data_IF_380011548325
#
_entry.id   IF_380011548325
#
_cell.length_a   1.000
_cell.length_b   1.000
_cell.length_c   1.000
_cell.angle_alpha   90.00
_cell.angle_beta   90.00
_cell.angle_gamma   90.00
#
_symmetry.space_group_name_H-M   'P 1'
#
loop_
_entity.id
_entity.type
_entity.pdbx_description
1 polymer ?
#
# COMPACT_ATOMS: atom_id res chain seq x y z
N UNK A 1 0.76 16.99 -8.92
CA UNK A 1 -0.14 16.83 -7.63
C UNK A 1 -0.12 15.29 -7.80
N UNK A 2 0.52 14.48 -7.39
CA UNK A 2 0.03 13.39 -7.47
C UNK A 2 -0.68 12.64 -5.85
N UNK A 3 -1.69 12.21 -6.08
CA UNK A 3 -1.78 11.41 -4.64
C UNK A 3 -1.40 10.06 -4.75
N UNK A 4 -0.67 9.53 -3.95
CA UNK A 4 -0.42 7.92 -3.43
C UNK A 4 -1.01 7.25 -2.21
N UNK A 5 -1.19 6.13 -2.46
CA UNK A 5 -1.73 5.16 -0.97
C UNK A 5 -0.37 4.57 -0.83
N UNK A 6 -0.07 5.00 0.30
CA UNK A 6 0.54 4.08 0.74
C UNK A 6 -0.34 3.21 1.70
N UNK A 7 0.11 1.63 1.94
CA UNK A 7 -0.29 0.88 2.68
C UNK A 7 0.83 0.11 2.94
N UNK A 8 1.01 -0.50 4.45
CA UNK A 8 1.64 -0.96 5.49
C UNK A 8 1.09 -2.51 5.64
N UNK A 9 1.80 -3.39 5.58
CA UNK A 9 1.35 -4.57 5.88
C UNK A 9 2.40 -4.89 6.58
N UNK A 10 2.24 -6.36 7.44
CA UNK A 10 3.48 -7.01 7.97
C UNK A 10 3.32 -8.61 7.54
N UNK A 11 4.22 -9.13 7.01
CA UNK A 11 4.63 -10.78 6.86
C UNK A 11 4.35 -11.53 8.03
N UNK A 12 3.73 -12.67 7.70
CA UNK A 12 3.89 -14.20 8.92
C UNK A 12 5.17 -13.84 9.63
N UNK A 13 6.45 -13.39 9.06
CA UNK A 13 7.35 -13.53 10.04
C UNK A 13 7.47 -11.95 10.57
N UNK A 14 6.83 -11.57 10.31
CA UNK A 14 6.50 -9.58 11.05
C UNK A 14 7.46 -8.91 10.50
N UNK A 15 8.25 -9.02 9.23
CA UNK A 15 8.53 -7.49 8.31
C UNK A 15 7.32 -6.95 7.67
N UNK A 16 7.73 -5.60 8.02
CA UNK A 16 7.33 -4.70 7.38
C UNK A 16 7.08 -4.73 5.87
N UNK A 17 6.12 -4.51 5.10
CA UNK A 17 5.92 -4.76 3.66
C UNK A 17 5.69 -3.07 3.30
N UNK A 18 5.86 -2.09 2.49
CA UNK A 18 4.95 -1.32 1.92
C UNK A 18 4.53 -1.43 0.47
N UNK A 19 3.64 -1.43 0.24
CA UNK A 19 2.88 -1.34 -1.13
C UNK A 19 2.10 0.30 -1.53
N UNK A 20 2.77 0.32 -2.50
CA UNK A 20 2.54 2.41 -2.74
C UNK A 20 1.68 2.05 -4.17
N UNK A 21 0.50 2.34 -3.95
CA UNK A 21 -0.78 2.65 -4.99
C UNK A 21 -0.29 4.40 -5.66
N UNK A 22 -0.26 4.54 -6.77
CA UNK A 22 -0.23 5.51 -7.06
C UNK A 22 -1.45 5.52 -7.55
N UNK A 23 -1.96 6.99 -7.87
CA UNK A 23 -3.64 8.03 -8.74
C UNK A 23 -4.36 6.85 -7.96
N UNK A 24 -4.79 6.61 -6.57
CA UNK A 24 -5.63 5.72 -6.19
C UNK A 24 -7.05 6.68 -6.17
N UNK A 25 -7.92 5.78 -6.15
CA UNK A 25 -9.26 6.92 -6.33
C UNK A 25 -9.63 8.00 -5.52
N UNK A 26 -10.45 8.48 -5.65
CA UNK A 26 -10.33 10.00 -4.89
C UNK A 26 -11.64 9.74 -3.70
N UNK A 27 -12.72 9.01 -4.26
CA UNK A 27 -13.36 8.61 -3.33
C UNK A 27 -13.05 7.05 -2.35
N UNK A 28 -11.84 7.31 -2.10
CA UNK A 28 -11.63 6.14 -1.00
C UNK A 28 -11.63 6.46 0.82
N UNK A 29 -12.74 5.81 0.92
CA UNK A 29 -12.95 5.98 2.43
C UNK A 29 -12.32 5.00 3.47
N UNK A 30 -11.71 4.90 4.86
CA UNK A 30 -10.93 4.22 5.57
C UNK A 30 -11.81 2.87 5.17
N UNK A 31 -12.94 2.36 5.36
CA UNK A 31 -13.35 1.18 5.49
C UNK A 31 -12.84 0.82 4.14
N UNK A 32 -13.13 1.14 2.92
CA UNK A 32 -12.49 0.64 1.42
C UNK A 32 -11.40 0.03 1.64
N UNK A 33 -10.65 1.21 1.95
CA UNK A 33 -9.15 1.14 2.23
C UNK A 33 -8.61 -0.50 3.06
N UNK A 34 -9.81 -0.40 4.42
CA UNK A 34 -9.36 -1.77 5.00
C UNK A 34 -9.73 -3.15 4.49
N UNK A 35 -11.12 -2.55 3.35
CA UNK A 35 -11.45 -4.08 2.98
C UNK A 35 -10.78 -4.62 2.07
N UNK A 36 -10.07 -3.64 1.35
CA UNK A 36 -9.27 -3.86 -0.08
C UNK A 36 -7.59 -4.44 0.94
N UNK A 37 -7.42 -3.78 2.38
CA UNK A 37 -6.25 -4.03 2.72
C UNK A 37 -6.42 -5.87 3.12
N UNK A 38 -7.60 -6.19 3.55
CA UNK A 38 -8.17 -7.46 3.91
C UNK A 38 -7.97 -8.65 2.89
N UNK A 39 -8.92 -8.19 1.50
CA UNK A 39 -8.88 -9.09 0.07
C UNK A 39 -7.50 -8.96 -0.11
N UNK A 40 -6.27 -8.18 0.15
CA UNK A 40 -5.11 -8.63 -0.17
C UNK A 40 -4.40 -9.12 0.26
N UNK A 41 -4.13 -9.69 1.57
CA UNK A 41 -4.00 -10.19 2.29
C UNK A 41 -4.87 -12.26 2.09
N UNK A 42 -6.05 -11.83 2.58
CA UNK A 42 -7.09 -12.96 1.92
C UNK A 42 -6.44 -13.79 0.34
N UNK A 43 -6.04 -12.96 -0.48
CA UNK A 43 -5.90 -14.02 -1.53
C UNK A 43 -4.52 -14.22 -1.90
N UNK A 44 -3.73 -13.82 -0.75
CA UNK A 44 -2.31 -14.16 -0.41
C UNK A 44 -1.28 -14.68 -1.70
N UNK A 45 -2.14 -13.49 -2.87
CA UNK A 45 -1.15 -13.35 -3.95
C UNK A 45 0.18 -12.94 -3.94
N UNK A 46 0.35 -12.26 -2.57
CA UNK A 46 1.95 -10.98 -2.30
C UNK A 46 2.84 -11.81 -1.55
N UNK A 47 3.54 -12.84 -2.08
CA UNK A 47 4.77 -13.60 -1.11
C UNK A 47 5.81 -12.60 -1.13
N UNK A 48 6.18 -12.04 0.35
CA UNK A 48 7.60 -11.75 0.09
C UNK A 48 8.73 -12.36 0.68
N UNK A 49 10.16 -12.55 0.02
CA UNK A 49 10.74 -13.40 0.57
C UNK A 49 10.06 -14.92 1.18
N UNK A 50 9.36 -15.04 0.64
CA UNK A 50 8.83 -16.73 1.04
C UNK A 50 7.35 -16.76 1.66
N UNK A 51 7.56 -15.28 2.57
CA UNK A 51 6.22 -15.09 3.60
C UNK A 51 5.20 -14.33 2.79
N UNK A 52 3.99 -15.01 2.95
CA UNK A 52 2.95 -14.04 2.58
C UNK A 52 2.62 -13.04 3.91
N UNK A 53 1.86 -12.12 3.24
CA UNK A 53 1.22 -10.77 3.87
C UNK A 53 0.30 -11.80 5.31
N UNK A 54 0.56 -11.21 6.35
CA UNK A 54 -0.29 -11.78 7.76
C UNK A 54 -1.11 -10.58 8.07
N UNK A 55 -1.15 -9.35 8.55
CA UNK A 55 -1.48 -8.48 9.18
C UNK A 55 -1.51 -7.31 8.52
N UNK A 56 -2.32 -5.94 8.48
CA UNK A 56 -2.46 -5.12 8.27
C UNK A 56 -1.58 -3.81 9.69
N UNK A 57 -0.49 -3.28 8.97
CA UNK A 57 -0.21 -2.37 10.31
C UNK A 57 -0.53 -0.82 10.17
N UNK A 58 -1.02 -0.17 8.65
CA UNK A 58 -1.36 0.81 8.39
C UNK A 58 -1.91 1.25 7.06
N UNK A 59 -2.30 2.26 6.76
CA UNK A 59 -2.65 3.36 5.16
C UNK A 59 -2.20 4.33 5.54
N UNK A 60 -2.09 4.64 4.64
CA UNK A 60 -1.77 6.74 4.59
C UNK A 60 -2.01 6.91 3.25
N UNK A 61 -2.48 7.50 2.90
CA UNK A 61 -2.75 8.86 1.81
C UNK A 61 -1.55 10.15 2.11
N UNK A 62 -0.80 9.91 1.02
CA UNK A 62 0.41 11.52 0.35
C UNK A 62 0.23 11.83 -0.54
N UNK A 63 0.40 13.29 -0.31
CA UNK A 63 0.54 13.72 -1.68
C UNK A 63 1.98 14.18 -2.21
N UNK A 64 2.37 13.44 -3.52
CA UNK A 64 3.69 13.55 -3.46
C UNK A 64 3.87 14.92 -4.62
N UNK A 65 4.40 15.36 -4.48
CA UNK A 65 4.87 16.82 -5.50
C UNK A 65 6.44 16.04 -6.04
N UNK A 66 6.00 15.89 -7.71
CA UNK A 66 7.09 15.79 -8.20
C UNK A 66 7.51 16.46 -8.78
N UNK A 67 8.96 17.19 -7.99
CA UNK A 67 9.54 18.41 -9.00
C UNK A 67 11.04 17.54 -9.87
N UNK A 68 10.65 17.71 -11.25
CA UNK A 68 12.10 17.22 -11.88
C UNK A 68 12.96 18.01 -12.00
N UNK A 69 14.11 17.88 -11.38
CA UNK A 69 14.97 18.73 -11.32
C UNK A 69 15.87 18.93 -12.74
N UNK A 70 16.20 18.06 -13.21
CA UNK A 70 17.21 18.00 -14.13
C UNK A 70 16.41 16.64 -15.25
N UNK A 71 16.43 16.96 -16.63
CA UNK A 71 16.24 16.35 -17.81
C UNK A 71 17.10 16.49 -18.28
N UNK A 72 17.90 15.51 -19.18
CA UNK A 72 19.41 15.20 -19.59
C UNK A 72 18.90 14.78 -20.88
#
# INVERSE_FOLDING_TARGET
MEKVLELTFLTADGKPVKLTVDEPREDLTTEQVESAMQQIIASNVFIVEESPLAAIKGARTLLRETQTLVTR
#
